data_IF_031705953950
#
_entry.id   IF_031705953950
#
_cell.length_a   1.000
_cell.length_b   1.000
_cell.length_c   1.000
_cell.angle_alpha   90.00
_cell.angle_beta   90.00
_cell.angle_gamma   90.00
#
_symmetry.space_group_name_H-M   'P 1'
#
loop_
_entity.id
_entity.type
_entity.pdbx_description
1 polymer ?
#
# COMPACT_ATOMS: atom_id res chain seq x y z
N UNK A 1 -12.86 6.41 -22.72
CA UNK A 1 -13.21 6.29 -20.97
C UNK A 1 -12.49 5.67 -20.30
N UNK A 2 -12.05 4.42 -20.48
CA UNK A 2 -11.49 3.80 -19.58
C UNK A 2 -10.14 4.32 -18.72
N UNK A 3 -9.20 4.64 -19.73
CA UNK A 3 -7.90 5.05 -18.99
C UNK A 3 -8.33 6.20 -18.33
N UNK A 4 -9.39 7.23 -18.59
CA UNK A 4 -9.29 8.43 -17.75
C UNK A 4 -10.22 7.58 -16.25
N UNK A 5 -11.14 7.00 -16.36
CA UNK A 5 -11.69 6.15 -15.04
C UNK A 5 -10.62 5.45 -14.37
N UNK A 6 -9.35 4.74 -14.86
CA UNK A 6 -8.55 3.67 -14.16
C UNK A 6 -7.28 5.30 -13.79
N UNK A 7 -7.14 6.09 -13.81
CA UNK A 7 -6.67 7.34 -12.98
C UNK A 7 -7.45 7.86 -11.99
N UNK A 8 -8.42 8.31 -12.63
CA UNK A 8 -9.58 9.02 -11.23
C UNK A 8 -9.41 7.95 -10.35
N UNK A 9 -9.92 6.63 -10.34
CA UNK A 9 -9.96 5.41 -9.66
C UNK A 9 -8.13 5.89 -8.49
N UNK A 10 -7.54 5.42 -9.27
CA UNK A 10 -6.11 5.56 -8.80
C UNK A 10 -5.91 6.72 -7.98
N UNK A 11 -5.88 7.96 -8.72
CA UNK A 11 -5.90 9.11 -7.46
C UNK A 11 -6.83 9.03 -6.07
N UNK A 12 -7.53 8.56 -6.35
CA UNK A 12 -8.69 8.57 -4.99
C UNK A 12 -7.88 7.33 -3.84
N UNK A 13 -7.20 6.46 -4.48
CA UNK A 13 -6.59 5.33 -3.63
C UNK A 13 -5.51 6.43 -3.01
N UNK A 14 -4.65 6.66 -3.81
CA UNK A 14 -3.49 7.78 -3.24
C UNK A 14 -3.34 7.62 -1.18
N UNK A 15 -4.29 8.09 -0.59
CA UNK A 15 -4.63 8.59 0.30
C UNK A 15 -4.78 7.37 1.42
N UNK A 16 -4.77 6.36 0.85
CA UNK A 16 -4.44 4.66 1.70
C UNK A 16 -2.84 5.04 2.23
N UNK A 17 -2.26 5.55 0.99
CA UNK A 17 -0.33 5.31 1.95
C UNK A 17 -0.56 6.42 2.98
N UNK A 18 -1.43 7.32 2.84
CA UNK A 18 -0.84 8.28 4.24
C UNK A 18 -0.84 7.88 5.41
N UNK A 19 0.07 6.72 5.83
CA UNK A 19 0.53 6.08 7.02
C UNK A 19 2.11 6.54 7.31
N UNK A 20 2.76 6.78 8.40
CA UNK A 20 4.01 6.80 8.62
C UNK A 20 5.16 6.30 7.66
N UNK A 21 5.26 4.94 7.29
CA UNK A 21 5.94 3.84 6.81
C UNK A 21 5.69 3.61 4.74
N UNK A 22 4.39 5.02 4.89
CA UNK A 22 3.99 4.71 3.61
C UNK A 22 3.56 3.06 3.01
N UNK A 23 3.15 2.39 4.33
CA UNK A 23 2.74 1.23 3.94
C UNK A 23 1.29 1.27 3.48
N UNK A 24 0.43 1.14 2.83
CA UNK A 24 -0.72 1.33 3.04
C UNK A 24 -1.87 1.22 3.80
N UNK A 25 -3.13 1.69 4.14
CA UNK A 25 -4.09 0.91 5.11
C UNK A 25 -5.09 -0.39 4.19
N UNK A 26 -5.85 -1.05 4.47
CA UNK A 26 -6.94 -2.09 4.00
C UNK A 26 -7.90 -1.19 3.45
N UNK A 27 -8.93 -0.98 4.22
CA UNK A 27 -9.88 -0.39 4.00
C UNK A 27 -9.59 1.24 3.76
N UNK A 28 -9.97 2.04 2.95
CA UNK A 28 -10.65 3.26 2.37
C UNK A 28 -11.72 4.35 1.92
N UNK A 29 -12.38 4.89 2.51
CA UNK A 29 -13.15 5.56 2.31
C UNK A 29 -12.75 6.74 1.40
N UNK A 30 -13.05 6.35 0.24
CA UNK A 30 -13.13 7.32 -1.08
C UNK A 30 -13.37 8.22 -1.29
N UNK A 31 -14.33 9.19 -0.38
CA UNK A 31 -15.27 10.41 -0.71
C UNK A 31 -14.36 10.76 0.53
N UNK A 32 -13.94 10.41 1.98
CA UNK A 32 -13.05 11.47 3.10
C UNK A 32 -11.92 10.99 2.96
N UNK A 33 -11.05 10.11 2.51
CA UNK A 33 -9.73 9.64 2.25
C UNK A 33 -9.34 8.60 3.31
N UNK A 34 -9.98 9.19 4.53
CA UNK A 34 -9.48 8.47 5.78
C UNK A 34 -9.95 6.55 5.78
N UNK A 35 -8.37 6.23 6.13
CA UNK A 35 -8.08 5.08 6.11
C UNK A 35 -7.55 3.64 7.18
N UNK A 36 -8.54 3.20 7.19
CA UNK A 36 -7.69 1.84 8.32
C UNK A 36 -7.32 0.38 7.98
N UNK A 37 -6.93 -0.47 9.10
CA UNK A 37 -6.88 -1.81 8.69
C UNK A 37 -7.98 -2.59 9.32
N UNK A 38 -8.18 -3.94 8.79
CA UNK A 38 -9.29 -4.93 9.63
C UNK A 38 -9.05 -4.72 10.76
N UNK A 39 -10.24 -4.71 11.54
CA UNK A 39 -10.34 -4.81 12.74
C UNK A 39 -9.73 -5.93 13.53
N UNK A 40 -9.80 -6.95 13.17
CA UNK A 40 -9.43 -8.16 13.24
C UNK A 40 -8.01 -8.62 12.90
N UNK A 41 -7.16 -7.64 12.16
CA UNK A 41 -5.78 -7.81 12.02
C UNK A 41 -4.53 -8.11 12.91
N UNK A 42 -3.81 -8.68 13.12
CA UNK A 42 -2.87 -8.65 14.40
C UNK A 42 -2.57 -7.40 14.64
N UNK A 43 -2.70 -6.74 15.89
CA UNK A 43 -2.18 -5.17 15.59
C UNK A 43 -2.33 -3.81 15.29
N UNK A 44 -3.42 -4.06 14.38
CA UNK A 44 -4.03 -3.42 13.64
C UNK A 44 -2.82 -2.88 12.16
N UNK A 45 -2.23 -4.31 12.18
CA UNK A 45 -1.56 -4.59 10.76
C UNK A 45 -2.17 -4.64 9.74
N UNK A 46 -1.06 -3.99 8.35
CA UNK A 46 -1.46 -3.95 6.83
C UNK A 46 -1.14 -5.37 6.43
N UNK A 47 -2.12 -6.25 5.63
CA UNK A 47 -1.98 -7.75 5.27
C UNK A 47 -0.99 -7.60 3.89
N UNK A 48 0.04 -8.45 3.47
CA UNK A 48 1.56 -8.69 2.93
C UNK A 48 0.87 -8.41 1.12
N UNK A 49 -0.06 -9.74 1.20
CA UNK A 49 -0.31 -9.73 -0.05
C UNK A 49 -1.59 -8.26 -0.41
N UNK A 50 -2.33 -7.87 0.10
CA UNK A 50 -3.12 -7.04 0.03
C UNK A 50 -2.02 -5.59 -0.78
N UNK A 51 -1.18 -5.24 0.63
CA UNK A 51 -0.33 -4.33 0.18
C UNK A 51 0.82 -4.56 -1.29
N UNK A 52 1.37 -5.96 -0.93
CA UNK A 52 2.28 -6.87 -2.20
C UNK A 52 1.35 -6.67 -3.37
N UNK A 53 0.01 -6.89 -3.62
CA UNK A 53 -0.18 -6.65 -5.06
C UNK A 53 -0.94 -5.74 -5.78
N UNK A 54 0.03 -4.52 -5.39
CA UNK A 54 -0.76 -3.27 -5.99
C UNK A 54 0.36 -3.21 -7.50
N UNK A 55 1.35 -3.31 -7.16
CA UNK A 55 2.58 -3.12 -7.81
C UNK A 55 2.26 -2.68 -9.43
N UNK A 56 1.70 -4.19 -10.41
CA UNK A 56 2.14 -3.79 -11.38
C UNK A 56 0.83 -3.05 -11.68
N UNK A 57 -0.40 -2.59 -11.62
CA UNK A 57 -1.37 -1.32 -11.30
C UNK A 57 -0.93 0.03 -11.38
N UNK A 58 -0.10 -0.26 -10.31
CA UNK A 58 0.08 1.60 -9.95
C UNK A 58 1.42 1.49 -10.95
N UNK A 59 1.90 1.12 -11.25
CA UNK A 59 3.23 0.91 -12.45
C UNK A 59 2.60 1.21 -13.49
N UNK A 60 1.54 0.94 -14.13
CA UNK A 60 0.42 1.28 -15.66
C UNK A 60 -0.12 2.42 -15.15
N UNK A 61 -0.52 2.34 -13.89
CA UNK A 61 -1.11 4.01 -14.12
C UNK A 61 -0.07 4.95 -14.17
N UNK A 62 1.00 4.96 -13.57
CA UNK A 62 2.45 6.23 -13.83
C UNK A 62 2.44 6.28 -15.06
N UNK A 63 2.44 4.87 -15.86
CA UNK A 63 3.36 5.03 -17.49
C UNK A 63 1.94 5.93 -18.03
N UNK A 64 0.78 5.48 -17.81
CA UNK A 64 -0.88 6.33 -18.14
C UNK A 64 -0.78 7.56 -17.87
N UNK A 65 -0.95 8.05 -16.93
CA UNK A 65 -0.92 8.95 -16.39
C UNK A 65 0.12 10.71 -16.34
N UNK A 66 1.53 10.12 -16.58
CA UNK A 66 2.43 10.76 -16.66
C UNK A 66 3.03 10.99 -15.01
N UNK A 67 1.91 10.61 -14.06
CA UNK A 67 1.98 11.21 -12.78
C UNK A 67 3.23 9.98 -12.05
N UNK A 68 4.43 10.58 -11.94
CA UNK A 68 5.33 9.60 -10.88
C UNK A 68 4.58 9.16 -9.82
N UNK A 69 3.64 9.69 -9.00
CA UNK A 69 3.15 9.30 -7.59
C UNK A 69 2.98 8.32 -7.37
N UNK A 70 1.89 6.98 -8.40
CA UNK A 70 1.61 6.12 -8.33
C UNK A 70 2.72 5.08 -8.18
N UNK A 71 3.86 4.93 -8.97
CA UNK A 71 5.19 3.99 -9.00
C UNK A 71 6.08 4.23 -7.69
N UNK A 72 5.66 5.64 -7.55
CA UNK A 72 6.47 5.95 -6.10
C UNK A 72 6.39 5.13 -4.95
N UNK A 73 4.45 4.93 -4.81
CA UNK A 73 3.64 4.81 -3.85
C UNK A 73 4.22 3.11 -3.65
N UNK A 74 4.23 2.26 -4.60
CA UNK A 74 4.79 0.74 -4.55
C UNK A 74 5.70 0.66 -4.45
N UNK A 75 6.86 1.58 -5.01
CA UNK A 75 8.10 1.36 -4.71
C UNK A 75 8.92 1.80 -3.13
N UNK A 76 8.10 2.38 -2.52
CA UNK A 76 8.61 2.54 -1.25
C UNK A 76 8.18 1.18 -0.65
N UNK A 77 6.66 0.99 -0.95
CA UNK A 77 6.58 -0.48 -0.24
C UNK A 77 7.97 -1.42 -0.17
N UNK A 78 8.33 -1.71 -1.29
CA UNK A 78 9.68 -2.47 -1.75
C UNK A 78 10.90 -2.42 -0.77
N UNK A 79 11.36 -0.74 -0.55
CA UNK A 79 12.13 -0.22 0.10
C UNK A 79 11.82 -0.56 1.56
N UNK A 80 10.54 -0.91 2.37
CA UNK A 80 10.04 -1.06 3.54
C UNK A 80 10.51 -2.39 3.67
N UNK A 81 10.14 -3.37 2.87
CA UNK A 81 9.99 -4.67 3.01
C UNK A 81 11.93 -4.68 2.63
N UNK A 82 12.30 -4.32 2.05
CA UNK A 82 13.65 -5.00 2.09
C UNK A 82 14.55 -4.59 2.95
N UNK A 83 14.36 -3.09 4.24
CA UNK A 83 15.19 -3.08 5.48
C UNK A 83 14.82 -3.81 6.57
N UNK A 84 13.76 -4.63 5.86
CA UNK A 84 12.95 -5.56 7.35
C UNK A 84 13.83 -6.67 7.24
N UNK A 85 14.41 -7.39 8.64
CA UNK A 85 14.94 -8.71 8.68
C UNK A 85 13.73 -9.52 8.45
N UNK A 86 13.94 -11.04 7.62
CA UNK A 86 13.08 -11.94 7.27
C UNK A 86 12.99 -13.12 8.22
N UNK A 87 12.60 -13.29 9.19
CA UNK A 87 12.94 -14.57 10.03
C UNK A 87 12.77 -15.79 9.18
N UNK A 88 13.87 -16.69 9.14
CA UNK A 88 14.01 -17.69 8.40
C UNK A 88 13.94 -17.10 6.97
N UNK A 89 13.76 -16.08 6.20
CA UNK A 89 14.21 -15.76 5.07
C UNK A 89 12.89 -15.97 4.41
N UNK A 90 11.54 -15.77 5.52
CA UNK A 90 10.48 -15.85 5.27
C UNK A 90 9.78 -14.52 5.16
N UNK A 91 8.86 -13.93 4.91
CA UNK A 91 7.35 -12.66 5.19
C UNK A 91 6.56 -12.79 5.78
N UNK A 92 6.48 -12.39 7.20
CA UNK A 92 5.15 -12.37 7.83
C UNK A 92 4.01 -11.48 7.12
N UNK A 93 2.69 -12.31 6.80
CA UNK A 93 1.58 -12.05 6.60
C UNK A 93 1.18 -10.81 6.81
N UNK A 94 1.64 -10.20 8.23
CA UNK A 94 1.50 -8.40 8.57
C UNK A 94 2.34 -8.04 8.87
N UNK A 95 2.15 -6.69 8.84
CA UNK A 95 3.27 -5.92 8.54
C UNK A 95 2.78 -4.28 9.53
N UNK A 96 3.00 -3.78 10.70
CA UNK A 96 2.14 -2.47 10.83
C UNK A 96 2.72 -1.67 10.63
N UNK A 97 1.48 -0.64 9.74
CA UNK A 97 1.96 0.68 8.74
C UNK A 97 2.17 1.80 9.72
N UNK A 98 2.60 1.79 11.04
CA UNK A 98 2.72 2.56 11.78
C UNK A 98 3.94 2.54 12.17
N UNK A 99 4.81 1.51 12.52
CA UNK A 99 6.05 1.36 13.13
C UNK A 99 7.01 0.51 11.81
N UNK A 100 6.32 -0.05 11.07
CA UNK A 100 7.19 -0.40 9.70
C UNK A 100 8.03 -1.71 10.71
N UNK A 101 6.99 -2.58 11.44
CA UNK A 101 7.95 -3.60 12.00
C UNK A 101 6.96 -4.51 11.77
N UNK A 102 7.29 -6.22 11.58
CA UNK A 102 6.44 -7.53 11.56
C UNK A 102 5.41 -7.42 12.65
N UNK A 103 4.18 -7.62 12.41
CA UNK A 103 3.08 -8.11 13.38
C UNK A 103 3.22 -9.46 13.53
N UNK A 104 2.77 -10.12 14.91
CA UNK A 104 2.58 -11.23 15.37
C UNK A 104 1.88 -11.97 14.84
#
# INVERSE_FOLDING_TARGET
VFRRKAVELGEKLLPAFKTPTGIPWALLNLKSGIGRNWPWASGGSSILAEYGTLHLEFMHLSKLSGNPEFAQKVMNIRKVLNRLDKPQGLYPNYLNPNSGQWGQ
#
